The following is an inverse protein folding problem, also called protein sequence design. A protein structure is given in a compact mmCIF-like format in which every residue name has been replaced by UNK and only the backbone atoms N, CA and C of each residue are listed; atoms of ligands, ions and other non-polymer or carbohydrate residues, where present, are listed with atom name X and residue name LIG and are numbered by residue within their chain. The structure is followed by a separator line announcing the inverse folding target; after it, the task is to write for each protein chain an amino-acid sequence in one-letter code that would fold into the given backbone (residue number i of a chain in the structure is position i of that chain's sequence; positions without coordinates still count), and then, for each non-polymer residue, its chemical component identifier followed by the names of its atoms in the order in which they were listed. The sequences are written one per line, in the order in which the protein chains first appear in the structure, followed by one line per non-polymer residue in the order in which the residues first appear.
data_IF_347356981907
#
_entry.id   IF_347356981907
#
_cell.length_a   1.000
_cell.length_b   1.000
_cell.length_c   1.000
_cell.angle_alpha   90.00
_cell.angle_beta   90.00
_cell.angle_gamma   90.00
#
_symmetry.space_group_name_H-M   'P 1'
#
loop_
_entity.id
_entity.type
_entity.pdbx_description
1 polymer ?
#
# COMPACT_ATOMS: atom_id res chain seq x y z
N UNK A 1 10.08 -2.16 -13.01
CA UNK A 1 8.19 -2.34 -12.22
C UNK A 1 9.01 -1.61 -10.84
N UNK A 2 7.86 -0.74 -10.47
CA UNK A 2 8.53 -0.04 -9.53
C UNK A 2 8.03 -0.85 -7.78
N UNK A 3 8.75 -0.37 -7.07
CA UNK A 3 8.62 -0.91 -5.79
C UNK A 3 8.00 0.42 -5.07
N UNK A 4 7.12 -0.48 -3.95
CA UNK A 4 6.53 0.19 -3.11
C UNK A 4 6.34 -0.12 -1.58
N UNK A 5 5.91 0.98 -0.55
CA UNK A 5 6.41 0.40 0.42
C UNK A 5 4.52 0.47 0.76
N UNK A 6 4.36 -0.44 1.67
CA UNK A 6 3.17 -1.11 1.98
C UNK A 6 2.73 -0.75 3.19
N UNK A 7 1.88 0.25 3.40
CA UNK A 7 1.20 0.58 4.82
C UNK A 7 -0.13 -0.28 5.25
N UNK A 8 -0.67 -0.80 6.15
CA UNK A 8 -2.29 -1.23 6.42
C UNK A 8 -2.52 -0.32 7.70
N UNK A 9 -3.89 -0.02 7.20
CA UNK A 9 -5.10 0.46 8.49
C UNK A 9 -5.23 -0.34 9.35
N UNK A 10 -4.51 0.18 11.06
CA UNK A 10 -4.89 -1.05 12.08
C UNK A 10 -6.31 -0.77 12.64
N UNK A 11 -7.35 0.06 12.25
CA UNK A 11 -8.66 0.44 12.67
C UNK A 11 -9.70 -0.34 11.72
N UNK A 12 -9.05 -0.55 10.30
CA UNK A 12 -9.85 -1.24 9.13
C UNK A 12 -9.33 -1.89 8.36
N UNK A 13 -9.72 -3.67 8.79
CA UNK A 13 -9.12 -4.81 8.04
C UNK A 13 -9.21 -4.85 6.43
N UNK A 14 -8.05 -5.26 5.78
CA UNK A 14 -7.96 -5.08 4.58
C UNK A 14 -7.76 -4.14 3.83
N UNK A 15 -7.66 -2.51 4.90
CA UNK A 15 -7.32 -1.53 4.09
C UNK A 15 -5.92 -1.43 3.84
N UNK A 16 -5.30 -1.38 2.55
CA UNK A 16 -3.72 -1.11 2.62
C UNK A 16 -3.57 0.56 1.73
N UNK A 17 -2.30 0.42 2.20
CA UNK A 17 -1.66 2.02 1.63
C UNK A 17 -0.57 1.59 0.51
N UNK A 18 -0.21 1.48 -0.56
CA UNK A 18 1.03 1.59 -1.44
C UNK A 18 1.75 2.71 -1.76
N UNK A 19 2.72 3.14 -1.49
CA UNK A 19 3.04 4.37 -1.76
C UNK A 19 4.47 4.17 -2.32
N UNK A 20 4.90 4.97 -3.51
CA UNK A 20 6.53 4.42 -3.93
C UNK A 20 7.42 4.38 -3.42
N UNK A 21 8.95 4.03 -3.14
CA UNK A 21 9.97 4.10 -2.34
C UNK A 21 10.55 5.58 -3.29
N UNK A 22 9.87 6.19 -4.25
CA UNK A 22 10.37 7.26 -4.96
C UNK A 22 9.72 8.75 -4.81
N UNK A 23 8.84 8.08 -3.61
CA UNK A 23 7.81 9.59 -2.97
C UNK A 23 8.05 9.08 -1.61
N UNK A 24 7.91 10.87 -1.45
CA UNK A 24 8.11 11.14 0.61
C UNK A 24 6.56 10.64 0.87
N UNK A 25 6.47 9.94 2.26
CA UNK A 25 5.50 8.93 2.73
C UNK A 25 4.09 10.03 3.11
N UNK A 26 3.24 10.36 2.78
CA UNK A 26 2.00 10.74 2.95
C UNK A 26 2.24 11.42 4.54
N UNK A 27 1.84 12.38 5.17
CA UNK A 27 1.87 12.55 6.19
C UNK A 27 0.64 11.78 7.62
N UNK A 28 -0.39 11.95 6.85
CA UNK A 28 -1.71 10.72 7.42
C UNK A 28 -0.87 9.93 7.90
N UNK A 29 -0.27 8.73 7.00
CA UNK A 29 0.75 7.99 7.66
C UNK A 29 1.56 7.84 8.76
N UNK A 30 2.00 8.81 9.15
CA UNK A 30 2.52 9.34 10.09
C UNK A 30 2.42 9.03 11.42
N UNK A 31 0.64 9.07 11.71
CA UNK A 31 0.10 9.09 12.79
C UNK A 31 -0.34 8.21 14.09
N UNK A 32 0.77 6.84 13.38
CA UNK A 32 0.62 5.62 14.34
C UNK A 32 -0.32 4.92 13.91
N UNK A 33 -1.76 5.30 13.66
CA UNK A 33 -2.65 4.09 12.81
C UNK A 33 -2.50 3.30 11.80
N UNK A 34 -1.53 3.33 10.72
CA UNK A 34 -0.81 2.83 10.12
C UNK A 34 0.55 1.90 10.22
N UNK A 35 0.42 0.49 10.31
CA UNK A 35 1.65 -0.31 10.12
C UNK A 35 2.56 -0.77 8.95
N UNK A 36 3.77 -0.53 9.17
CA UNK A 36 4.28 -0.59 7.62
C UNK A 36 4.54 -2.42 7.79
N UNK A 37 3.97 -2.81 6.57
CA UNK A 37 3.85 -4.40 6.34
C UNK A 37 5.33 -5.01 5.49
N UNK A 38 5.62 -3.81 4.80
CA UNK A 38 6.65 -4.09 3.96
C UNK A 38 6.72 -3.62 2.90
N UNK A 39 7.80 -4.49 1.64
CA UNK A 39 7.93 -3.66 0.26
C UNK A 39 7.07 -4.55 -0.63
N UNK A 40 6.23 -4.02 -1.69
CA UNK A 40 6.39 -4.76 -2.92
C UNK A 40 6.96 -4.75 -3.72
N UNK A 41 7.66 -5.78 -4.53
CA UNK A 41 8.74 -5.37 -5.12
C UNK A 41 9.22 -6.68 -6.06
N UNK A 42 9.88 -6.65 -6.55
CA UNK A 42 10.22 -7.83 -7.97
C UNK A 42 10.46 -9.73 -7.39
N UNK A 43 9.68 -9.79 -6.67
CA UNK A 43 10.11 -11.05 -6.12
C UNK A 43 9.00 -11.43 -4.38
N UNK A 44 8.53 -10.16 -3.88
CA UNK A 44 7.27 -10.60 -3.00
C UNK A 44 6.06 -10.21 -3.86
N UNK A 45 5.10 -11.16 -3.20
CA UNK A 45 4.19 -11.88 -3.88
C UNK A 45 2.90 -10.50 -3.39
N UNK A 46 2.30 -9.58 -3.83
CA UNK A 46 1.16 -8.40 -4.18
C UNK A 46 0.32 -9.47 -3.04
N UNK A 47 -0.69 -8.17 -2.47
CA UNK A 47 -1.99 -8.77 -1.95
C UNK A 47 -3.06 -9.10 -3.41
N UNK A 48 -3.35 -10.30 -3.20
CA UNK A 48 -4.46 -10.46 -4.30
C UNK A 48 -4.96 -9.48 -5.40
N UNK A 49 -5.34 -8.51 -4.53
CA UNK A 49 -6.43 -7.53 -4.79
C UNK A 49 -5.70 -5.82 -5.39
N UNK A 50 -4.23 -6.00 -5.21
CA UNK A 50 -3.27 -5.26 -5.83
C UNK A 50 -3.77 -5.13 -7.43
N UNK A 51 -3.64 -3.93 -7.94
CA UNK A 51 -3.37 -3.45 -9.26
C UNK A 51 -2.84 -2.52 -9.53
N UNK A 52 -1.68 -3.16 -10.40
CA UNK A 52 -0.43 -2.29 -10.76
C UNK A 52 -0.89 -1.05 -11.42
N UNK A 53 -1.97 -1.05 -12.11
CA UNK A 53 -2.02 -0.12 -13.51
C UNK A 53 -3.03 0.73 -12.41
N UNK A 54 -4.01 0.16 -11.58
CA UNK A 54 -4.30 1.83 -10.76
C UNK A 54 -3.77 2.48 -10.16
N UNK A 55 -2.77 1.62 -9.58
CA UNK A 55 -1.60 1.43 -8.98
C UNK A 55 -0.53 2.95 -9.25
N UNK A 56 -0.11 2.89 -10.59
CA UNK A 56 0.45 3.98 -11.41
C UNK A 56 -0.54 5.24 -11.51
N UNK A 57 -2.01 5.00 -11.61
CA UNK A 57 -2.83 6.23 -12.00
C UNK A 57 -2.85 6.72 -10.59
N UNK A 58 -3.42 5.97 -9.34
CA UNK A 58 -2.96 6.77 -8.32
C UNK A 58 -2.16 7.56 -7.80
N UNK A 59 -0.84 6.76 -7.85
CA UNK A 59 0.78 7.54 -7.72
C UNK A 59 0.71 8.39 -8.11
N UNK A 60 0.25 8.87 -9.62
CA UNK A 60 0.16 10.19 -10.61
C UNK A 60 -0.07 10.90 -10.16
N UNK A 61 -1.36 11.03 -9.82
CA UNK A 61 -2.47 11.61 -8.88
C UNK A 61 -1.83 12.43 -7.58
N UNK A 62 -1.90 11.51 -7.01
CA UNK A 62 -2.02 11.59 -5.26
C UNK A 62 -0.61 11.06 -4.68
N UNK A 63 0.54 10.75 -5.52
CA UNK A 63 1.54 10.40 -4.71
C UNK A 63 1.30 9.05 -3.94
N UNK A 64 0.40 8.60 -3.62
CA UNK A 64 -0.46 7.04 -2.85
C UNK A 64 -1.31 6.05 -3.90
N UNK A 65 -1.52 5.24 -3.41
CA UNK A 65 -2.55 4.06 -3.80
C UNK A 65 -2.68 3.42 -2.75
N UNK A 66 -4.23 3.69 -2.34
CA UNK A 66 -5.08 3.28 -1.38
C UNK A 66 -6.08 2.05 -1.71
N UNK A 67 -5.73 1.10 -1.73
CA UNK A 67 -6.92 -0.54 -1.86
C UNK A 67 -7.43 -0.87 -0.71
N UNK A 68 -8.47 -1.73 -0.81
CA UNK A 68 -8.94 -2.33 0.18
C UNK A 68 -8.95 -4.20 -0.51
N UNK A 69 -8.27 -5.13 0.39
CA UNK A 69 -8.10 -6.57 0.08
C UNK A 69 -8.34 -7.43 0.92
N UNK A 70 -8.98 -8.51 0.41
CA UNK A 70 -9.30 -9.65 1.19
C UNK A 70 -8.63 -10.66 1.60
N UNK A 71 -7.44 -10.46 1.24
CA UNK A 71 -6.22 -11.35 1.53
C UNK A 71 -5.91 -11.64 2.94
N UNK A 72 -6.25 -12.72 3.45
CA UNK A 72 -6.25 -13.36 4.84
C UNK A 72 -4.63 -12.66 5.66
N UNK A 73 -3.65 -12.45 5.25
CA UNK A 73 -2.25 -12.09 5.43
C UNK A 73 -2.63 -10.67 6.27
N UNK A 74 -3.46 -9.82 5.53
CA UNK A 74 -4.00 -8.02 5.58
C UNK A 74 -5.44 -7.40 6.36
N UNK A 75 -6.08 -9.17 6.43
CA UNK A 75 -7.83 -9.11 7.08
C UNK A 75 -7.25 -9.88 8.28
N UNK A 76 -6.97 -9.34 9.74
CA UNK A 76 -6.65 -10.05 10.52
C UNK A 76 -8.09 -10.96 11.52
#
# INVERSE_FOLDING_TARGET
MRSYNLFRLRSVEGLCCAVPESCAVPAFLGGGRWTFEGKLGTGGGAPLDFDGRAADTAVRFNGFYLFQTVDRRYTA
#
